data_IF_631663088013
#
_entry.id   IF_631663088013
#
_cell.length_a   1.000
_cell.length_b   1.000
_cell.length_c   1.000
_cell.angle_alpha   90.00
_cell.angle_beta   90.00
_cell.angle_gamma   90.00
#
_symmetry.space_group_name_H-M   'P 1'
#
loop_
_entity.id
_entity.type
_entity.pdbx_description
1 polymer ?
#
# COMPACT_ATOMS: atom_id res chain seq x y z
N UNK A 1 -12.49 0.08 -12.22
CA UNK A 1 -12.18 -0.32 -13.52
C UNK A 1 -11.16 -1.00 -14.27
N UNK A 2 -12.09 -2.66 -15.03
CA UNK A 2 -10.91 -3.33 -15.41
C UNK A 2 -10.26 -3.20 -15.95
N UNK A 3 -8.92 -3.12 -16.19
CA UNK A 3 -7.53 -3.00 -16.79
C UNK A 3 -8.42 -3.78 -18.38
N UNK A 4 -8.41 -3.51 -19.15
CA UNK A 4 -8.69 -3.96 -20.87
C UNK A 4 -7.28 -5.15 -20.98
N UNK A 5 -7.64 -6.01 -21.21
CA UNK A 5 -7.02 -7.21 -22.08
C UNK A 5 -5.76 -6.94 -23.06
N UNK A 6 -6.18 -5.56 -23.52
CA UNK A 6 -5.15 -5.00 -24.30
C UNK A 6 -3.89 -4.10 -23.68
N UNK A 7 -4.22 -3.64 -22.50
CA UNK A 7 -3.27 -2.96 -21.58
C UNK A 7 -2.14 -3.87 -21.30
N UNK A 8 -1.91 -5.24 -21.25
CA UNK A 8 -1.31 -6.42 -20.45
C UNK A 8 -0.55 -6.42 -22.05
N UNK A 9 -1.52 -6.73 -23.01
CA UNK A 9 -0.72 -7.21 -24.41
C UNK A 9 0.06 -6.25 -24.65
N UNK A 10 -0.19 -4.55 -24.58
CA UNK A 10 0.80 -3.68 -24.64
C UNK A 10 2.18 -4.11 -23.92
N UNK A 11 1.86 -3.96 -22.61
CA UNK A 11 3.13 -4.24 -21.59
C UNK A 11 4.16 -5.08 -22.07
N UNK A 12 3.14 -6.29 -22.39
CA UNK A 12 4.13 -7.76 -22.76
C UNK A 12 4.86 -7.35 -23.95
N UNK A 13 4.10 -6.05 -25.02
CA UNK A 13 4.97 -6.03 -25.83
C UNK A 13 6.00 -4.08 -25.31
N UNK A 14 6.30 -4.16 -24.51
CA UNK A 14 7.11 -2.90 -23.62
C UNK A 14 6.90 -1.78 -24.01
N UNK A 15 5.26 -1.24 -24.15
CA UNK A 15 5.10 -0.27 -24.65
C UNK A 15 5.03 0.99 -23.16
N UNK A 16 6.21 1.50 -23.46
CA UNK A 16 6.44 2.76 -22.27
C UNK A 16 4.63 3.40 -22.07
N UNK A 17 4.59 3.66 -22.77
CA UNK A 17 2.72 4.10 -22.76
C UNK A 17 1.57 3.15 -21.21
N UNK A 18 1.93 1.89 -21.53
CA UNK A 18 1.26 0.93 -21.08
C UNK A 18 1.97 0.99 -19.55
N UNK A 19 2.95 0.91 -19.62
CA UNK A 19 3.92 0.52 -18.42
C UNK A 19 3.50 2.11 -17.14
N UNK A 20 3.76 3.68 -17.98
CA UNK A 20 3.21 4.44 -17.18
C UNK A 20 2.07 4.67 -16.94
N UNK A 21 0.58 4.55 -17.07
CA UNK A 21 -0.45 4.26 -17.06
C UNK A 21 -0.69 3.45 -15.81
N UNK A 22 -0.27 2.00 -16.03
CA UNK A 22 -0.17 1.25 -14.60
C UNK A 22 0.67 1.89 -13.29
N UNK A 23 1.92 2.34 -13.74
CA UNK A 23 2.67 3.24 -12.74
C UNK A 23 1.76 4.21 -12.12
N UNK A 24 1.19 5.33 -13.15
CA UNK A 24 0.77 6.51 -12.24
C UNK A 24 -0.92 6.01 -11.70
N UNK A 25 -1.10 4.61 -11.92
CA UNK A 25 -2.62 4.32 -11.06
C UNK A 25 -1.88 3.53 -9.98
N UNK A 26 -0.70 3.15 -9.85
CA UNK A 26 -0.45 2.19 -8.52
C UNK A 26 0.47 2.08 -7.99
N UNK A 27 1.26 3.14 -8.33
CA UNK A 27 2.69 3.41 -7.33
C UNK A 27 2.59 3.68 -6.08
N UNK A 28 1.52 4.87 -5.51
CA UNK A 28 0.93 5.04 -4.13
C UNK A 28 0.09 4.23 -3.36
N UNK A 29 -0.04 3.16 -4.07
CA UNK A 29 -0.78 1.85 -3.61
C UNK A 29 0.58 1.12 -3.10
N UNK A 30 1.33 0.83 -3.83
CA UNK A 30 2.73 -0.12 -3.68
C UNK A 30 3.38 0.24 -2.98
N UNK A 31 3.65 1.85 -2.70
CA UNK A 31 4.41 2.91 -2.07
C UNK A 31 3.93 2.55 -0.34
N UNK A 32 2.55 2.77 -0.47
CA UNK A 32 2.04 2.55 1.18
C UNK A 32 1.62 1.17 1.84
N UNK A 33 1.30 0.35 0.66
CA UNK A 33 1.67 -1.26 1.22
C UNK A 33 2.79 -1.34 2.08
N UNK A 34 4.49 -1.27 1.11
CA UNK A 34 5.49 -1.08 1.42
C UNK A 34 5.93 -0.20 2.86
N UNK A 35 5.33 0.66 3.33
CA UNK A 35 5.63 2.14 4.53
C UNK A 35 4.81 1.64 5.17
N UNK A 36 3.96 0.59 5.49
CA UNK A 36 3.17 0.15 6.34
C UNK A 36 3.44 -1.06 7.05
N UNK A 37 4.26 -1.53 6.32
CA UNK A 37 5.05 -3.10 7.17
C UNK A 37 6.92 -2.82 7.31
N UNK A 38 7.54 -1.27 6.44
CA UNK A 38 9.13 -1.25 6.80
C UNK A 38 8.83 0.23 7.74
N UNK A 39 8.17 0.90 7.89
CA UNK A 39 7.39 2.48 8.17
C UNK A 39 8.80 3.21 8.30
N UNK A 40 9.35 3.05 7.27
CA UNK A 40 10.69 4.14 7.04
C UNK A 40 10.35 4.44 5.12
N UNK A 41 10.46 5.80 4.65
CA UNK A 41 9.48 6.11 3.69
C UNK A 41 10.65 6.21 2.13
N UNK A 42 12.15 5.85 2.76
CA UNK A 42 12.92 5.96 1.91
C UNK A 42 12.84 4.65 1.36
N UNK A 43 13.15 3.11 2.25
CA UNK A 43 13.26 2.10 2.39
C UNK A 43 11.85 1.53 1.63
N UNK A 44 10.45 2.45 1.73
CA UNK A 44 9.64 2.31 0.98
C UNK A 44 9.09 2.37 -0.26
N UNK A 45 10.11 3.61 -1.17
CA UNK A 45 10.27 4.32 -2.03
C UNK A 45 11.15 3.21 -2.86
N UNK A 46 12.39 2.54 -2.12
CA UNK A 46 13.06 1.77 -3.13
C UNK A 46 12.10 0.25 -3.32
N UNK A 47 11.72 -0.23 -2.19
CA UNK A 47 10.79 -1.77 -2.59
C UNK A 47 9.65 -1.12 -3.37
N UNK A 48 8.92 0.14 -3.64
CA UNK A 48 8.02 0.76 -4.67
C UNK A 48 8.69 0.36 -5.79
N UNK A 49 10.11 0.94 -6.24
CA UNK A 49 10.69 1.15 -7.54
C UNK A 49 11.18 -0.59 -7.46
N UNK A 50 11.74 -1.02 -6.39
CA UNK A 50 11.84 -2.74 -6.95
C UNK A 50 10.37 -3.58 -7.12
N UNK A 51 9.35 -3.16 -7.10
CA UNK A 51 7.85 -3.90 -6.90
C UNK A 51 7.62 -3.79 -8.63
N UNK A 52 7.94 -2.48 -9.28
CA UNK A 52 7.64 -2.24 -11.15
C UNK A 52 8.49 -3.23 -11.31
N UNK A 53 10.44 -3.21 -11.15
CA UNK A 53 11.13 -3.72 -11.91
C UNK A 53 10.65 -5.29 -11.73
N UNK A 54 10.49 -5.73 -10.52
CA UNK A 54 10.29 -6.93 -10.40
C UNK A 54 8.83 -7.85 -11.27
N UNK A 55 8.11 -6.36 -11.28
CA UNK A 55 6.75 -6.92 -12.14
C UNK A 55 6.82 -7.12 -13.48
N UNK A 56 7.55 -5.91 -14.55
CA UNK A 56 8.07 -6.07 -15.84
C UNK A 56 8.79 -7.30 -16.12
N UNK A 57 9.69 -7.56 -15.07
CA UNK A 57 10.69 -8.61 -15.66
C UNK A 57 10.09 -9.55 -15.36
N UNK A 58 8.66 -9.92 -14.58
CA UNK A 58 7.49 -11.01 -14.84
C UNK A 58 6.51 -11.18 -15.53
N UNK A 59 6.29 -9.97 -16.56
CA UNK A 59 5.33 -9.69 -17.46
C UNK A 59 4.94 -10.54 -18.36
N UNK A 60 5.55 -11.36 -18.93
CA UNK A 60 5.67 -12.10 -19.96
C UNK A 60 5.51 -13.48 -19.21
N UNK A 61 5.07 -13.52 -18.17
CA UNK A 61 4.72 -15.14 -17.69
C UNK A 61 3.07 -14.64 -16.75
N UNK A 62 2.74 -12.84 -16.94
CA UNK A 62 1.46 -13.09 -15.99
C UNK A 62 0.43 -13.44 -17.08
N UNK A 63 -0.56 -13.69 -16.71
CA UNK A 63 -1.66 -14.26 -17.26
C UNK A 63 -2.69 -13.15 -16.15
N UNK A 64 -3.32 -12.33 -17.41
CA UNK A 64 -3.97 -11.14 -17.29
C UNK A 64 -5.83 -11.79 -16.55
N UNK A 65 -5.74 -11.80 -15.28
CA UNK A 65 -7.26 -12.07 -14.26
C UNK A 65 -7.74 -11.05 -14.08
N UNK A 66 -7.37 -10.10 -14.71
CA UNK A 66 -8.10 -8.88 -13.99
C UNK A 66 -7.43 -8.19 -12.44
N UNK A 67 -5.98 -9.23 -11.72
CA UNK A 67 -5.24 -9.40 -10.43
C UNK A 67 -4.30 -8.31 -10.66
N UNK A 68 -3.78 -7.09 -11.49
CA UNK A 68 -2.84 -6.94 -11.61
C UNK A 68 -2.63 -5.96 -10.09
N UNK A 69 -3.35 -5.51 -9.47
CA UNK A 69 -3.76 -4.92 -8.10
C UNK A 69 -3.18 -5.81 -6.92
N UNK A 70 -3.71 -6.73 -7.02
CA UNK A 70 -3.29 -7.77 -6.31
C UNK A 70 -1.80 -8.33 -6.21
N UNK A 71 -1.49 -8.45 -7.27
CA UNK A 71 -0.22 -8.91 -7.47
C UNK A 71 0.63 -7.83 -7.82
N UNK A 72 0.72 -6.62 -7.50
CA UNK A 72 1.74 -5.32 -7.17
C UNK A 72 1.91 -5.12 -5.68
N UNK A 73 0.56 -5.72 -5.28
CA UNK A 73 0.39 -5.28 -3.73
C UNK A 73 1.25 -6.74 -2.89
N UNK A 74 1.42 -7.99 -3.35
CA UNK A 74 2.21 -9.16 -3.29
C UNK A 74 3.14 -9.23 -3.25
N UNK A 75 3.55 -8.26 -3.96
CA UNK A 75 5.41 -8.25 -4.79
C UNK A 75 5.60 -7.21 -4.13
N UNK A 76 4.95 -6.13 -3.54
CA UNK A 76 5.52 -5.17 -2.39
C UNK A 76 5.50 -5.51 -1.05
N UNK A 77 4.22 -6.38 -0.77
CA UNK A 77 4.42 -7.03 0.60
C UNK A 77 5.47 -8.22 0.57
N UNK A 78 5.89 -9.26 -0.31
CA UNK A 78 7.13 -10.11 -0.06
C UNK A 78 8.34 -9.03 0.06
N UNK A 79 8.71 -8.28 -0.62
CA UNK A 79 9.93 -7.14 -0.74
C UNK A 79 10.03 -6.51 0.58
N UNK A 80 9.15 -6.09 1.28
CA UNK A 80 9.11 -5.48 2.47
C UNK A 80 9.40 -6.42 3.44
N UNK A 81 8.72 -7.57 3.23
CA UNK A 81 8.94 -8.51 4.42
C UNK A 81 10.34 -9.07 4.38
N UNK A 82 10.80 -9.20 3.15
CA UNK A 82 12.16 -9.92 3.18
C UNK A 82 13.09 -8.61 3.34
N UNK A 83 12.72 -7.69 3.47
CA UNK A 83 13.60 -6.50 3.79
C UNK A 83 14.02 -6.55 5.50
N UNK A 84 12.64 -6.43 5.93
CA UNK A 84 12.79 -6.55 7.73
C UNK A 84 13.30 -7.67 8.02
N UNK A 85 13.25 -8.96 7.38
CA UNK A 85 13.71 -10.08 7.90
C UNK A 85 15.52 -10.11 7.72
N UNK A 86 15.98 -9.57 6.66
CA UNK A 86 17.34 -9.37 6.87
C UNK A 86 17.94 -8.15 7.61
N UNK A 87 17.65 -6.97 7.82
CA UNK A 87 17.61 -6.26 8.52
C UNK A 87 17.62 -6.59 10.29
N UNK A 88 16.54 -7.41 10.71
CA UNK A 88 17.24 -8.24 11.82
C UNK A 88 18.11 -9.42 11.86
N UNK A 89 18.38 -9.88 10.73
CA UNK A 89 19.80 -11.02 10.57
C UNK A 89 20.82 -10.08 10.85
N UNK A 90 21.06 -8.85 10.59
CA UNK A 90 22.02 -8.43 10.59
C UNK A 90 22.30 -7.57 11.51
N UNK A 91 21.22 -6.89 12.17
CA UNK A 91 21.30 -6.28 13.73
C UNK A 91 21.92 -7.36 14.53
N UNK A 92 21.44 -8.89 14.56
CA UNK A 92 21.68 -10.01 15.72
C UNK A 92 22.87 -10.05 15.81
N UNK A 93 23.82 -9.16 14.54
CA UNK A 93 25.40 -9.47 14.06
C UNK A 93 25.84 -8.48 14.50
N UNK A 94 25.72 -7.60 15.04
CA UNK A 94 25.88 -6.32 15.24
C UNK A 94 25.92 -5.33 16.28
N UNK A 95 25.79 -5.82 18.00
CA UNK A 95 25.35 -5.19 18.87
C UNK A 95 25.55 -4.00 19.34
N UNK A 96 26.03 -3.14 18.47
CA UNK A 96 26.93 -1.52 18.67
C UNK A 96 26.21 -0.42 17.94
N UNK A 97 25.10 -0.52 16.96
CA UNK A 97 24.34 0.57 16.29
C UNK A 97 22.80 0.44 16.74
N UNK A 98 22.82 1.73 17.76
CA UNK A 98 21.53 1.94 17.82
C UNK A 98 21.22 2.78 16.66
N UNK A 99 20.44 2.22 15.64
CA UNK A 99 19.84 2.93 14.40
C UNK A 99 18.81 4.13 14.63
N UNK A 100 19.95 5.26 14.15
CA UNK A 100 18.49 6.73 14.55
C UNK A 100 17.59 5.97 13.62
N UNK A 101 16.20 5.95 14.15
CA UNK A 101 15.13 6.26 13.41
C UNK A 101 15.05 7.33 12.94
N UNK A 102 15.38 7.84 11.76
CA UNK A 102 14.74 9.19 11.34
C UNK A 102 13.50 9.54 11.17
N UNK A 103 13.05 11.01 11.97
CA UNK A 103 11.81 11.48 11.57
C UNK A 103 11.42 11.49 10.77
N UNK A 104 9.67 11.35 10.68
CA UNK A 104 9.00 11.17 9.43
C UNK A 104 8.90 12.65 9.10
N UNK A 105 8.85 12.26 7.62
CA UNK A 105 8.66 14.44 7.38
C UNK A 105 6.85 14.52 7.00
N UNK A 106 6.85 15.73 6.56
CA UNK A 106 5.52 16.24 6.61
C UNK A 106 4.19 15.83 5.69
N UNK A 107 4.43 14.68 5.26
CA UNK A 107 3.24 14.11 4.38
C UNK A 107 2.83 12.89 5.12
N UNK A 108 3.42 12.41 6.71
CA UNK A 108 3.29 11.59 7.35
C UNK A 108 2.03 11.90 8.26
N UNK A 109 1.47 13.58 8.23
CA UNK A 109 0.90 14.35 9.25
C UNK A 109 -0.67 13.51 9.04
N UNK A 110 -1.10 13.36 7.97
CA UNK A 110 -2.33 12.67 7.29
C UNK A 110 -2.64 11.26 8.04
N UNK A 111 -1.14 10.51 7.50
CA UNK A 111 -1.13 9.01 8.24
C UNK A 111 -1.49 8.96 9.95
N UNK A 112 -0.48 10.02 10.12
CA UNK A 112 0.10 10.13 11.76
C UNK A 112 -2.10 10.45 12.78
N UNK A 113 -2.83 11.83 12.17
CA UNK A 113 -3.67 11.39 12.40
C UNK A 113 -4.45 10.59 12.32
N UNK A 114 -4.40 9.98 11.09
CA UNK A 114 -5.59 8.29 10.99
C UNK A 114 -5.06 7.48 12.28
N UNK A 115 -4.06 7.55 12.63
CA UNK A 115 -3.66 6.63 13.81
C UNK A 115 -4.18 7.29 15.14
N UNK A 116 -4.05 8.51 15.22
CA UNK A 116 -4.16 8.94 16.82
C UNK A 116 -6.26 9.05 16.88
N UNK A 117 -6.74 9.18 15.55
CA UNK A 117 -8.05 8.57 15.89
C UNK A 117 -8.94 8.12 15.68
N UNK A 118 -8.05 6.60 15.20
CA UNK A 118 -8.60 5.11 14.42
C UNK A 118 -8.27 4.44 15.04
N UNK A 119 -9.09 3.47 15.18
CA UNK A 119 -8.01 2.35 15.63
C UNK A 119 -7.41 1.54 14.10
N UNK A 120 -6.42 1.15 14.87
CA UNK A 120 -5.64 0.47 13.10
C UNK A 120 -6.61 -0.10 12.29
N UNK A 121 -7.96 -0.96 12.97
CA UNK A 121 -8.62 -1.56 11.96
C UNK A 121 -9.33 -0.89 10.95
N UNK A 122 -9.76 0.38 11.25
CA UNK A 122 -10.65 1.41 10.96
C UNK A 122 -9.24 2.26 10.35
N UNK A 123 -8.34 2.41 10.53
CA UNK A 123 -7.38 3.13 9.72
C UNK A 123 -7.18 2.77 8.07
N UNK A 124 -6.99 1.13 8.20
CA UNK A 124 -6.52 -0.04 7.53
C UNK A 124 -8.04 0.57 6.67
N UNK A 125 -9.08 0.13 6.99
CA UNK A 125 -10.73 0.28 6.31
C UNK A 125 -10.20 1.74 5.28
N UNK A 126 -10.02 2.55 5.84
CA UNK A 126 -10.62 4.37 5.40
C UNK A 126 -9.24 4.01 4.08
N UNK A 127 -8.35 3.42 4.78
CA UNK A 127 -6.85 3.51 3.82
C UNK A 127 -6.98 2.74 2.41
N UNK A 128 -7.88 1.32 2.48
CA UNK A 128 -7.69 1.09 1.27
C UNK A 128 -9.31 1.28 0.67
N UNK A 129 -10.28 1.75 0.95
CA UNK A 129 -11.31 2.50 0.30
C UNK A 129 -10.42 3.85 0.06
N UNK A 130 -10.09 4.73 0.42
CA UNK A 130 -9.79 6.11 0.03
C UNK A 130 -9.06 6.18 -0.66
N UNK A 131 -7.67 5.78 -0.03
CA UNK A 131 -6.30 5.68 -1.00
C UNK A 131 -6.29 4.80 -2.30
N UNK A 132 -7.16 3.48 -2.52
CA UNK A 132 -6.59 2.29 -2.80
C UNK A 132 -7.97 2.15 -3.53
N UNK A 133 -9.15 2.64 -4.05
CA UNK A 133 -10.47 2.49 -4.44
C UNK A 133 -10.93 1.03 -4.28
N UNK A 134 -10.40 0.43 -3.36
CA UNK A 134 -11.10 -0.82 -3.09
C UNK A 134 -12.79 -1.07 -2.67
N UNK A 135 -13.45 -1.83 -3.33
CA UNK A 135 -14.83 -2.05 -3.27
C UNK A 135 -14.94 -2.71 -1.78
N UNK A 136 -15.90 -2.38 -0.79
CA UNK A 136 -16.04 -2.82 0.33
C UNK A 136 -16.21 -4.36 0.49
N UNK A 137 -16.60 -5.00 -0.77
CA UNK A 137 -16.38 -6.42 -0.79
C UNK A 137 -14.94 -7.35 -1.14
N UNK A 138 -14.24 -6.74 -1.42
CA UNK A 138 -12.53 -6.55 -1.72
C UNK A 138 -12.12 -6.39 -0.33
N UNK A 139 -12.30 -5.50 0.45
CA UNK A 139 -11.81 -5.25 1.81
C UNK A 139 -12.49 -6.44 2.22
N UNK A 140 -13.45 -6.83 2.70
CA UNK A 140 -13.92 -7.56 3.46
C UNK A 140 -13.01 -9.19 2.86
N UNK A 141 -13.30 -9.62 1.76
CA UNK A 141 -12.25 -11.03 1.69
C UNK A 141 -10.99 -10.63 1.64
N UNK A 142 -10.32 -9.36 1.69
CA UNK A 142 -9.13 -9.16 2.59
C UNK A 142 -8.61 -8.93 3.83
N UNK A 143 -9.88 -8.94 4.59
CA UNK A 143 -9.80 -8.65 6.49
C UNK A 143 -10.73 -10.31 6.82
N UNK A 144 -11.15 -10.55 6.23
CA UNK A 144 -11.77 -11.81 6.33
C UNK A 144 -12.95 -11.62 7.46
N UNK A 145 -13.90 -10.17 6.89
CA UNK A 145 -14.98 -10.01 7.15
C UNK A 145 -16.19 -9.62 6.52
N UNK A 146 -17.32 -9.48 6.75
CA UNK A 146 -18.81 -9.66 6.03
C UNK A 146 -18.74 -8.16 5.20
N UNK A 147 -18.97 -8.01 4.39
CA UNK A 147 -20.07 -6.73 3.57
C UNK A 147 -20.29 -5.54 4.54
N UNK A 148 -21.45 -6.37 5.37
CA UNK A 148 -22.09 -5.42 6.35
C UNK A 148 -21.22 -4.65 7.65
N UNK A 149 -19.93 -5.45 8.35
CA UNK A 149 -18.83 -5.23 9.27
C UNK A 149 -17.80 -3.97 8.90
N UNK A 150 -17.75 -4.07 7.17
CA UNK A 150 -16.65 -3.31 6.74
C UNK A 150 -17.45 -1.96 6.47
N UNK A 151 -18.36 -2.15 5.97
CA UNK A 151 -19.08 -0.69 5.69
C UNK A 151 -19.23 0.24 6.92
N UNK A 152 -19.97 -0.28 8.01
CA UNK A 152 -20.14 -0.18 9.69
C UNK A 152 -18.89 0.28 9.86
N UNK A 153 -17.84 -0.20 9.82
CA UNK A 153 -16.55 0.33 10.47
C UNK A 153 -16.29 1.07 9.40
N UNK A 154 -16.49 1.77 8.49
CA UNK A 154 -15.63 2.00 7.74
C UNK A 154 -16.66 3.86 7.78
N UNK A 155 -17.87 3.67 7.68
CA UNK A 155 -18.71 4.84 8.10
C UNK A 155 -18.66 5.29 9.50
N UNK A 156 -18.51 4.33 10.43
CA UNK A 156 -18.14 5.04 12.03
C UNK A 156 -16.45 5.86 11.73
N UNK A 157 -16.05 5.33 11.16
CA UNK A 157 -14.45 5.82 11.14
C UNK A 157 -14.11 7.01 10.57
N UNK A 158 -15.18 7.51 9.30
CA UNK A 158 -15.20 8.85 8.67
C UNK A 158 -16.20 9.86 9.18
N UNK A 159 -16.55 9.43 10.45
CA UNK A 159 -17.61 10.43 11.66
C UNK A 159 -16.75 10.70 12.62
N UNK A 160 -15.58 9.73 12.86
CA UNK A 160 -14.50 10.11 14.07
C UNK A 160 -13.46 11.07 13.16
N UNK A 161 -13.28 11.05 12.18
CA UNK A 161 -12.28 12.02 11.21
C UNK A 161 -12.92 13.36 11.06
N UNK A 162 -14.19 13.53 11.03
CA UNK A 162 -15.53 14.34 10.51
C UNK A 162 -15.08 15.59 11.91
N UNK A 163 -15.25 14.77 13.12
CA UNK A 163 -15.50 15.35 14.53
C UNK A 163 -13.68 16.01 14.50
N UNK A 164 -12.69 14.82 14.33
CA UNK A 164 -11.41 15.57 14.86
C UNK A 164 -11.01 16.91 13.68
N UNK A 165 -11.51 16.80 12.54
CA UNK A 165 -11.21 18.04 11.46
C UNK A 165 -11.76 19.20 12.26
N UNK A 166 -13.18 19.12 12.50
CA UNK A 166 -13.73 20.06 13.13
C UNK A 166 -13.85 20.32 14.63
N UNK A 167 -13.02 20.41 14.98
CA UNK A 167 -12.35 20.17 16.27
C UNK A 167 -11.19 20.86 16.09
N UNK A 168 -9.83 20.95 15.31
CA UNK A 168 -8.45 21.02 14.88
C UNK A 168 -8.43 22.51 14.05
N UNK A 169 -10.05 22.85 13.45
CA UNK A 169 -10.17 23.78 12.15
C UNK A 169 -10.85 24.97 12.88
N UNK A 170 -10.39 25.00 14.40
CA UNK A 170 -11.31 26.30 15.07
C UNK A 170 -9.95 27.10 15.65
#
# INVERSE_FOLDING_TARGET
MIFRSSTLKQLQNKSEKAFEEIYQKYHKLVFYVALQIVKDEDVAQDIMQDTFVKFMKQIDHYEDQGKIKQYLTTISKNLSLNYIKKAKQEESYDDTKVGTRKKPSNKTDVMLTLHKTLTQEEAQIVTLKVLFDYSFKEIGEEMDQSLGTIQGKYYKAIEKLKTYFAKEGR
#
